data_IF_372504114872
#
_entry.id   IF_372504114872
#
_cell.length_a   1.000
_cell.length_b   1.000
_cell.length_c   1.000
_cell.angle_alpha   90.00
_cell.angle_beta   90.00
_cell.angle_gamma   90.00
#
_symmetry.space_group_name_H-M   'P 1'
#
loop_
_entity.id
_entity.type
_entity.pdbx_description
1 polymer ?
#
# COMPACT_ATOMS: atom_id res chain seq x y z
N UNK A 1 -13.22 17.67 8.58
CA UNK A 1 -12.73 16.80 7.89
C UNK A 1 -13.88 15.13 8.17
N UNK A 2 -14.37 14.51 8.08
CA UNK A 2 -15.19 13.61 8.12
C UNK A 2 -14.05 12.62 8.83
N UNK A 3 -14.11 11.35 9.22
CA UNK A 3 -13.10 11.06 10.18
C UNK A 3 -13.04 9.54 8.86
N UNK A 4 -13.68 9.27 8.15
CA UNK A 4 -13.43 8.41 6.66
C UNK A 4 -12.56 9.04 5.75
N UNK A 5 -12.54 10.78 5.29
CA UNK A 5 -12.04 11.20 4.03
C UNK A 5 -10.42 11.21 5.28
N UNK A 6 -9.82 11.53 6.53
CA UNK A 6 -8.72 11.36 7.01
C UNK A 6 -8.26 9.98 6.38
N UNK A 7 -9.13 8.69 7.02
CA UNK A 7 -8.18 7.56 6.86
C UNK A 7 -8.17 6.87 5.51
N UNK A 8 -9.07 7.42 4.61
CA UNK A 8 -8.62 6.95 3.62
C UNK A 8 -7.84 7.46 2.60
N UNK A 9 -7.47 8.87 3.12
CA UNK A 9 -6.75 10.05 2.51
C UNK A 9 -5.00 9.71 2.89
N UNK A 10 -5.00 8.81 4.65
CA UNK A 10 -3.80 8.38 4.76
C UNK A 10 -3.42 6.57 3.97
N UNK A 11 -4.30 6.16 3.78
CA UNK A 11 -4.41 5.02 2.74
C UNK A 11 -3.73 5.16 1.80
N UNK A 12 -4.14 6.00 1.12
CA UNK A 12 -3.67 6.28 -0.08
C UNK A 12 -2.67 6.90 -0.41
N UNK A 13 -2.26 7.92 0.62
CA UNK A 13 -0.60 8.51 0.24
C UNK A 13 0.12 7.33 0.82
N UNK A 14 0.50 6.04 1.92
CA UNK A 14 1.02 5.02 2.46
C UNK A 14 0.79 4.03 0.76
N UNK A 15 -0.37 4.16 0.30
CA UNK A 15 -0.46 3.36 -0.77
C UNK A 15 0.41 3.17 -1.83
N UNK A 16 0.86 4.71 -2.15
CA UNK A 16 2.04 5.02 -3.43
C UNK A 16 3.55 4.90 -2.79
N UNK A 17 3.38 4.96 -1.99
CA UNK A 17 4.94 4.56 -0.93
C UNK A 17 4.95 3.18 -0.86
N UNK A 18 4.07 2.22 -0.41
CA UNK A 18 4.02 0.77 -0.86
C UNK A 18 4.11 0.13 -1.85
N UNK A 19 3.35 0.58 -3.30
CA UNK A 19 3.44 0.37 -4.78
C UNK A 19 5.52 0.79 -4.88
N UNK A 20 5.48 1.67 -4.67
CA UNK A 20 7.23 1.92 -4.92
C UNK A 20 7.92 0.75 -4.34
N UNK A 21 7.99 0.62 -3.25
CA UNK A 21 8.55 0.18 -2.49
C UNK A 21 8.70 -1.50 -2.91
N UNK A 22 7.54 -2.23 -3.12
CA UNK A 22 7.38 -3.34 -4.24
C UNK A 22 8.04 -3.24 -5.73
N UNK A 23 8.02 -1.91 -6.00
CA UNK A 23 8.65 -2.45 -7.35
C UNK A 23 10.10 -2.28 -7.08
N UNK A 24 10.51 -1.76 -6.08
CA UNK A 24 12.36 -1.88 -5.75
C UNK A 24 12.69 -3.17 -5.63
N UNK A 25 11.95 -4.12 -4.87
CA UNK A 25 12.22 -5.70 -4.81
C UNK A 25 11.90 -6.05 -6.17
N UNK A 26 10.60 -6.09 -6.59
CA UNK A 26 10.72 -6.11 -8.46
C UNK A 26 11.31 -6.50 -9.17
N UNK A 27 12.00 -5.16 -9.16
CA UNK A 27 12.82 -4.64 -10.24
C UNK A 27 14.66 -5.45 -9.77
N UNK A 28 14.29 -6.04 -8.53
CA UNK A 28 15.91 -6.24 -8.57
C UNK A 28 16.64 -5.23 -7.47
N UNK A 29 16.14 -4.01 -7.25
CA UNK A 29 17.05 -2.76 -6.93
C UNK A 29 17.32 -3.00 -5.89
N UNK A 30 16.93 -3.72 -4.72
CA UNK A 30 17.56 -4.00 -3.26
C UNK A 30 18.36 -5.12 -3.54
N UNK A 31 20.24 -4.89 -3.29
CA UNK A 31 20.86 -5.85 -3.16
C UNK A 31 20.77 -7.19 -1.76
N UNK A 32 20.68 -8.09 -2.34
CA UNK A 32 20.32 -9.64 -1.65
C UNK A 32 19.38 -9.86 -1.62
N UNK A 33 18.08 -9.28 -1.93
CA UNK A 33 16.81 -10.24 -1.97
C UNK A 33 16.31 -10.47 -3.24
N UNK A 34 16.81 -10.42 -4.35
CA UNK A 34 16.78 -11.15 -5.57
C UNK A 34 15.37 -10.48 -6.05
N UNK A 35 14.67 -11.03 -7.22
CA UNK A 35 13.08 -10.89 -7.78
C UNK A 35 12.54 -11.62 -7.15
N UNK A 36 11.95 -11.18 -6.03
CA UNK A 36 10.72 -11.73 -5.12
C UNK A 36 9.62 -10.99 -4.96
N UNK A 37 8.78 -11.14 -5.73
CA UNK A 37 7.31 -10.56 -6.41
C UNK A 37 6.37 -10.80 -5.26
N UNK A 38 6.69 -12.09 -4.55
CA UNK A 38 5.76 -12.92 -3.44
C UNK A 38 6.12 -11.72 -2.28
N UNK A 39 7.67 -11.49 -1.94
CA UNK A 39 7.83 -11.13 -0.83
C UNK A 39 7.38 -9.48 -0.93
N UNK A 40 7.23 -8.66 -2.18
CA UNK A 40 6.55 -7.36 -2.30
C UNK A 40 5.34 -7.52 -2.09
N UNK A 41 4.17 -8.40 -2.58
CA UNK A 41 3.28 -8.90 -2.52
C UNK A 41 2.26 -8.72 -0.74
N UNK A 42 3.25 -10.17 0.02
CA UNK A 42 3.62 -10.14 1.59
C UNK A 42 3.69 -8.54 1.94
N UNK A 43 4.54 -8.24 1.87
CA UNK A 43 4.99 -6.58 2.53
C UNK A 43 3.83 -5.76 2.58
N UNK A 44 3.15 -5.44 1.15
CA UNK A 44 2.26 -4.47 1.19
C UNK A 44 0.92 -5.20 1.87
N UNK A 45 0.36 -5.95 1.86
CA UNK A 45 -0.72 -6.63 2.93
C UNK A 45 0.22 -6.20 4.19
N UNK A 46 1.42 -6.55 4.99
CA UNK A 46 1.44 -5.99 6.06
C UNK A 46 1.40 -4.57 6.36
N UNK A 47 1.96 -3.75 5.65
CA UNK A 47 1.62 -2.13 5.56
C UNK A 47 0.52 -2.27 5.76
N UNK A 48 -0.55 -2.32 4.83
CA UNK A 48 -2.29 -2.13 5.00
C UNK A 48 -2.34 -2.57 6.52
N UNK A 49 -2.01 -3.46 6.95
CA UNK A 49 -2.36 -4.19 8.32
C UNK A 49 -1.96 -2.88 9.33
N UNK A 50 -0.98 -2.49 9.37
CA UNK A 50 0.16 -1.23 10.00
C UNK A 50 -0.90 -0.45 9.75
N UNK A 51 -1.08 0.31 8.79
CA UNK A 51 -1.71 1.70 8.44
C UNK A 51 -2.95 1.54 9.01
N UNK A 52 -3.75 0.68 8.75
CA UNK A 52 -5.13 0.25 9.13
C UNK A 52 -5.10 0.45 10.89
N UNK A 53 -4.10 -0.06 12.03
CA UNK A 53 -3.63 -0.31 13.17
C UNK A 53 -3.46 1.54 13.38
N UNK A 54 -2.63 1.72 12.83
CA UNK A 54 -2.60 3.71 13.34
C UNK A 54 -3.47 4.33 12.84
N UNK A 55 -4.50 4.10 12.29
CA UNK A 55 -5.42 5.22 11.43
C UNK A 55 -6.33 5.03 13.20
N UNK A 56 -6.52 3.50 13.13
CA UNK A 56 -7.40 3.27 14.71
C UNK A 56 -6.67 4.35 16.02
N UNK A 57 -5.76 4.54 15.99
CA UNK A 57 -4.95 4.78 17.44
C UNK A 57 -5.21 6.47 17.09
N UNK A 58 -5.38 6.47 16.16
CA UNK A 58 -4.84 8.19 15.32
C UNK A 58 -6.28 9.06 15.24
N UNK A 59 -7.45 8.23 15.07
CA UNK A 59 -8.92 9.12 14.48
C UNK A 59 -9.69 8.05 14.91
N UNK A 60 -9.57 7.22 16.06
CA UNK A 60 -10.23 6.60 17.01
C UNK A 60 -10.92 5.01 15.81
N UNK A 61 -11.10 3.97 16.92
CA UNK A 61 -11.69 2.46 16.33
C UNK A 61 -12.78 2.89 15.05
N UNK A 62 -12.46 2.48 13.89
CA UNK A 62 -13.20 2.27 12.84
C UNK A 62 -14.28 1.11 13.36
N UNK A 63 -15.75 1.53 12.77
CA UNK A 63 -17.33 1.20 12.85
C UNK A 63 -16.99 -0.39 12.63
N UNK A 64 -16.10 -1.43 12.83
CA UNK A 64 -16.13 -2.48 12.39
C UNK A 64 -15.38 -3.29 10.78
N UNK A 65 -15.09 -4.44 9.96
CA UNK A 65 -14.62 -4.29 9.06
C UNK A 65 -15.05 -3.90 7.70
N UNK A 66 -16.52 -4.01 7.47
CA UNK A 66 -17.23 -3.03 6.62
C UNK A 66 -16.86 -1.76 6.34
N UNK A 67 -16.89 -0.78 7.60
CA UNK A 67 -15.79 0.39 7.65
C UNK A 67 -14.30 0.45 7.13
N UNK A 68 -13.55 -0.79 7.45
CA UNK A 68 -11.79 -0.58 7.76
C UNK A 68 -11.89 -0.97 5.83
N UNK A 69 -13.43 -1.77 5.33
CA UNK A 69 -12.76 -2.23 3.52
C UNK A 69 -12.94 -1.32 2.69
N UNK A 70 -14.21 -0.23 3.13
CA UNK A 70 -14.48 0.78 2.19
C UNK A 70 -13.60 1.99 2.49
N UNK A 71 -13.02 2.97 3.57
CA UNK A 71 -12.12 3.52 4.28
C UNK A 71 -10.76 2.76 3.97
N UNK A 72 -10.32 1.62 3.65
CA UNK A 72 -8.81 1.42 4.45
C UNK A 72 -8.69 0.55 2.96
N UNK A 73 -9.11 -0.85 3.78
CA UNK A 73 -8.44 -1.43 2.54
C UNK A 73 -8.41 -1.43 0.95
N UNK A 74 -9.85 -1.30 0.21
CA UNK A 74 -10.47 -0.90 -0.97
C UNK A 74 -9.46 0.07 -1.30
N UNK A 75 -9.05 1.12 -1.08
CA UNK A 75 -8.35 2.33 -1.65
C UNK A 75 -6.88 2.32 -1.42
N UNK A 76 -6.86 1.40 -0.54
CA UNK A 76 -5.02 1.38 -0.38
C UNK A 76 -4.88 0.44 -1.64
N UNK A 77 -5.61 -0.86 -1.38
CA UNK A 77 -5.08 -2.30 -2.54
C UNK A 77 -5.55 -1.71 -4.12
N UNK A 78 -6.44 -0.38 -4.18
CA UNK A 78 -6.31 -0.47 -5.61
C UNK A 78 -4.72 0.66 -6.02
N UNK A 79 -5.26 1.50 -5.20
CA UNK A 79 -3.38 2.54 -5.48
C UNK A 79 -2.35 1.77 -5.53
N UNK A 80 -2.09 0.74 -4.62
CA UNK A 80 -0.73 -0.02 -4.48
C UNK A 80 -0.58 -1.21 -5.29
N UNK A 81 -1.34 -1.48 -6.10
CA UNK A 81 -1.57 -2.24 -7.50
C UNK A 81 -1.38 -1.20 -8.55
N UNK A 82 -2.37 -0.39 -8.49
CA UNK A 82 -1.77 0.58 -9.88
C UNK A 82 -0.31 1.08 -10.09
N UNK A 83 0.18 1.49 -8.78
CA UNK A 83 1.32 2.30 -8.67
C UNK A 83 2.46 0.82 -8.85
N UNK A 84 2.35 0.14 -8.44
CA UNK A 84 2.84 -1.18 -8.90
C UNK A 84 3.34 -1.81 -9.88
N UNK A 85 2.26 -1.82 -10.18
CA UNK A 85 1.76 -2.25 -12.03
C UNK A 85 3.26 -1.24 -12.74
N UNK A 86 2.34 0.03 -12.67
CA UNK A 86 2.60 0.49 -13.65
C UNK A 86 4.41 0.85 -13.65
N UNK A 87 5.16 0.60 -12.41
CA UNK A 87 6.76 1.28 -11.97
C UNK A 87 7.31 -0.37 -12.51
N UNK A 88 6.65 -1.60 -12.25
CA UNK A 88 7.31 -2.66 -12.98
C UNK A 88 7.41 -2.67 -14.57
N UNK A 89 6.16 -2.45 -14.99
CA UNK A 89 6.26 -2.53 -16.68
C UNK A 89 6.74 -1.39 -17.35
N UNK A 90 6.91 0.01 -16.71
CA UNK A 90 7.42 1.12 -17.43
C UNK A 90 8.74 1.41 -17.04
N UNK A 91 9.26 1.46 -15.61
CA UNK A 91 10.38 1.66 -15.06
C UNK A 91 11.51 0.84 -15.98
N UNK A 92 11.53 -0.02 -16.36
CA UNK A 92 12.48 -1.11 -16.91
C UNK A 92 12.65 -0.49 -18.83
N UNK A 93 12.00 0.05 -19.54
CA UNK A 93 11.80 1.47 -20.47
C UNK A 93 12.03 2.72 -20.36
N UNK A 94 13.11 3.05 -19.52
CA UNK A 94 13.47 4.18 -19.20
C UNK A 94 15.18 4.42 -18.65
N UNK A 95 15.22 2.89 -18.81
CA UNK A 95 17.28 2.61 -18.63
C UNK A 95 17.06 1.55 -19.46
#
# INVERSE_FOLDING_TARGET
MEASVKITSVHLVVAIFTGYICSLISLQMIPGIGNNEILAGVLGIVILYLIGKLCDKLFGKQEGFSKWLWDGILPFAFVWFVVWTILVNYAPLIY
#
